data_IF_267864571254
#
_entry.id   IF_267864571254
#
_cell.length_a   1.000
_cell.length_b   1.000
_cell.length_c   1.000
_cell.angle_alpha   90.00
_cell.angle_beta   90.00
_cell.angle_gamma   90.00
#
_symmetry.space_group_name_H-M   'P 1'
#
loop_
_entity.id
_entity.type
_entity.pdbx_description
1 polymer ?
#
# COMPACT_ATOMS: atom_id res chain seq x y z
N UNK A 1 1.78 -5.09 2.36
CA UNK A 1 2.48 -5.57 3.12
C UNK A 1 1.19 -5.87 4.19
N UNK A 2 0.55 -4.54 5.30
CA UNK A 2 -0.65 -4.89 6.06
C UNK A 2 -1.90 -5.71 5.06
N UNK A 3 -2.43 -5.03 3.61
CA UNK A 3 -3.32 -6.42 3.54
C UNK A 3 -2.68 -7.54 3.32
N UNK A 4 -1.85 -7.83 3.08
CA UNK A 4 -1.26 -9.27 3.47
C UNK A 4 -1.55 -9.72 4.99
N UNK A 5 -1.24 -9.28 6.25
CA UNK A 5 -1.80 -9.58 7.36
C UNK A 5 -2.87 -9.19 7.36
N UNK A 6 -3.83 -8.33 7.05
CA UNK A 6 -5.28 -8.53 7.50
C UNK A 6 -6.08 -9.41 6.45
N UNK A 7 -5.60 -10.23 5.56
CA UNK A 7 -6.08 -11.81 5.20
C UNK A 7 -5.79 -12.15 5.55
N UNK A 8 -4.42 -12.76 6.30
CA UNK A 8 -3.76 -14.03 6.94
C UNK A 8 -5.02 -14.81 7.96
N UNK A 9 -5.22 -15.94 7.41
CA UNK A 9 -5.71 -16.58 8.19
C UNK A 9 -5.66 -16.79 9.85
N UNK A 10 -4.18 -16.96 10.07
CA UNK A 10 -3.99 -16.76 11.10
C UNK A 10 -4.16 -15.90 12.23
N UNK A 11 -5.23 -15.88 13.59
CA UNK A 11 -4.71 -14.75 14.47
C UNK A 11 -4.15 -14.33 14.86
N UNK A 12 -2.87 -15.27 15.17
CA UNK A 12 -1.69 -14.19 15.59
C UNK A 12 -0.96 -13.33 14.65
N UNK A 13 -0.95 -14.16 12.94
CA UNK A 13 -0.58 -12.84 12.03
C UNK A 13 -1.31 -11.69 11.95
N UNK A 14 -2.61 -11.76 12.54
CA UNK A 14 -3.55 -11.13 11.98
C UNK A 14 -3.45 -9.70 13.35
N UNK A 15 -3.05 -9.95 14.56
CA UNK A 15 -1.88 -9.66 15.63
C UNK A 15 -1.45 -8.00 14.80
N UNK A 16 -0.14 -8.86 13.93
CA UNK A 16 0.36 -7.95 13.77
C UNK A 16 -0.27 -6.51 12.51
N UNK A 17 -1.46 -6.84 12.29
CA UNK A 17 -1.65 -5.23 11.59
C UNK A 17 -2.79 -4.49 12.60
N UNK A 18 -2.05 -5.00 13.96
CA UNK A 18 -2.45 -3.97 15.74
C UNK A 18 -1.76 -2.17 14.54
N UNK A 19 -2.34 -1.22 14.98
CA UNK A 19 -2.12 0.02 14.32
C UNK A 19 -1.20 0.07 15.59
N UNK A 20 -0.96 -0.54 16.53
CA UNK A 20 0.60 -0.13 17.77
C UNK A 20 1.73 -0.45 17.07
N UNK A 21 1.33 -1.99 16.20
CA UNK A 21 2.60 -2.58 15.51
C UNK A 21 3.02 -1.53 14.50
N UNK A 22 2.15 -1.29 13.62
CA UNK A 22 1.91 -0.36 12.61
C UNK A 22 2.47 0.69 12.51
N UNK A 23 2.35 1.74 13.64
CA UNK A 23 3.39 2.55 14.26
C UNK A 23 4.83 2.13 14.51
N UNK A 24 5.06 1.27 15.38
CA UNK A 24 6.62 0.84 15.47
C UNK A 24 7.04 0.39 14.18
N UNK A 25 6.71 0.31 13.11
CA UNK A 25 7.22 -0.66 11.90
C UNK A 25 7.58 1.07 11.19
N UNK A 26 6.60 2.23 11.38
CA UNK A 26 6.89 3.14 10.76
C UNK A 26 7.83 4.03 11.18
N UNK A 27 7.90 3.96 12.37
CA UNK A 27 9.30 4.38 13.08
C UNK A 27 10.65 4.07 12.81
N UNK A 28 10.38 2.65 13.14
CA UNK A 28 11.57 2.26 12.99
C UNK A 28 11.95 2.41 11.29
N UNK A 29 11.45 2.49 10.22
CA UNK A 29 11.76 2.44 8.47
C UNK A 29 11.87 3.66 8.71
N UNK A 30 11.31 4.94 9.52
CA UNK A 30 12.14 6.27 9.29
C UNK A 30 13.28 6.50 9.90
N UNK A 31 13.77 5.86 10.73
CA UNK A 31 14.94 5.80 11.50
C UNK A 31 15.59 4.88 10.64
N UNK A 32 15.83 3.53 10.01
CA UNK A 32 16.39 3.23 8.71
C UNK A 32 16.81 3.93 7.91
N UNK A 33 15.81 4.44 6.93
CA UNK A 33 16.03 5.29 6.28
C UNK A 33 16.75 6.69 6.56
N UNK A 34 16.95 6.98 7.55
CA UNK A 34 17.46 7.80 8.00
C UNK A 34 19.20 7.70 8.22
N UNK A 35 19.51 6.66 8.52
CA UNK A 35 20.68 6.28 8.51
C UNK A 35 20.94 5.95 7.49
N UNK A 36 20.66 5.15 6.42
CA UNK A 36 20.80 5.28 4.91
C UNK A 36 21.04 6.53 4.29
N UNK A 37 19.98 7.28 4.19
CA UNK A 37 20.69 8.60 3.78
C UNK A 37 21.50 9.52 4.44
N UNK A 38 22.23 9.33 5.63
CA UNK A 38 23.18 9.31 5.92
C UNK A 38 24.41 10.18 5.02
N UNK A 39 24.70 8.65 4.13
CA UNK A 39 25.58 8.31 3.25
C UNK A 39 25.83 9.77 1.92
N UNK A 40 24.32 10.17 1.46
CA UNK A 40 24.70 10.84 0.81
C UNK A 40 24.62 12.23 0.98
N UNK A 41 24.91 13.04 2.31
CA UNK A 41 24.53 14.27 2.78
C UNK A 41 26.46 14.25 2.72
N UNK A 42 27.01 13.12 3.17
CA UNK A 42 28.69 13.18 2.91
C UNK A 42 29.54 12.70 1.89
N UNK A 43 29.09 12.76 1.29
CA UNK A 43 29.62 12.13 -0.40
C UNK A 43 29.15 13.05 -1.37
N UNK A 44 27.93 13.82 -1.24
CA UNK A 44 27.74 15.15 -2.18
C UNK A 44 28.99 16.60 -2.21
N UNK A 45 29.38 16.95 -2.62
CA UNK A 45 30.16 17.89 -3.43
C UNK A 45 29.86 18.79 -4.95
N UNK A 46 29.97 20.10 -3.62
CA UNK A 46 29.70 21.12 -4.86
C UNK A 46 30.69 21.36 -6.33
N UNK A 47 30.67 20.63 -7.10
CA UNK A 47 31.00 20.57 -8.66
C UNK A 47 30.69 21.76 -9.41
N UNK A 48 31.64 22.30 -10.17
CA UNK A 48 31.60 23.68 -10.95
C UNK A 48 30.22 24.45 -10.47
N UNK A 49 29.51 24.76 -9.34
CA UNK A 49 28.41 25.18 -9.01
C UNK A 49 27.00 24.25 -9.28
N UNK A 50 27.61 23.19 -9.45
CA UNK A 50 26.54 22.30 -9.21
C UNK A 50 26.60 20.94 -8.42
N UNK A 51 25.32 21.01 -7.46
CA UNK A 51 25.92 19.93 -6.26
C UNK A 51 25.24 18.51 -7.33
N UNK A 52 26.65 17.74 -7.29
CA UNK A 52 26.63 16.33 -7.14
C UNK A 52 27.34 15.26 -6.56
N UNK A 53 27.14 14.15 -6.73
CA UNK A 53 28.24 13.01 -5.99
C UNK A 53 29.48 13.16 -6.24
N UNK A 54 30.42 12.58 -5.49
CA UNK A 54 31.63 12.83 -5.87
C UNK A 54 31.93 11.89 -7.10
N UNK A 55 33.03 12.44 -7.97
CA UNK A 55 32.90 11.40 -9.47
C UNK A 55 33.57 10.04 -9.38
N UNK A 56 33.42 9.27 -9.93
CA UNK A 56 34.39 7.56 -9.35
C UNK A 56 33.46 6.31 -9.28
N UNK A 57 33.93 5.75 -8.15
CA UNK A 57 33.34 4.36 -7.95
C UNK A 57 31.85 4.63 -7.15
N UNK A 58 31.91 5.60 -6.11
CA UNK A 58 30.91 6.04 -5.68
C UNK A 58 29.38 6.40 -6.80
N UNK A 59 30.12 7.11 -7.68
CA UNK A 59 28.65 7.09 -8.74
C UNK A 59 27.89 5.75 -9.39
N UNK A 60 28.95 4.72 -9.34
CA UNK A 60 28.25 3.65 -9.77
C UNK A 60 27.96 3.10 -8.57
N UNK A 61 28.09 3.02 -7.23
CA UNK A 61 27.41 2.62 -6.50
C UNK A 61 26.11 3.25 -6.15
N UNK A 62 25.94 4.67 -5.93
CA UNK A 62 24.57 5.48 -5.96
C UNK A 62 23.92 4.97 -7.00
N UNK A 63 24.36 4.99 -8.25
CA UNK A 63 23.41 5.06 -9.34
C UNK A 63 23.03 3.35 -9.04
N UNK A 64 23.29 1.82 -8.81
CA UNK A 64 23.00 0.81 -8.57
C UNK A 64 22.30 0.91 -6.96
N UNK A 65 22.22 1.47 -6.08
CA UNK A 65 21.75 2.12 -4.64
C UNK A 65 19.86 2.20 -5.38
N UNK A 66 20.38 3.59 -5.98
CA UNK A 66 19.14 4.45 -5.87
C UNK A 66 18.31 2.93 -7.28
N UNK A 67 18.73 2.50 -8.10
CA UNK A 67 17.86 1.65 -8.87
C UNK A 67 17.64 0.70 -7.91
N UNK A 68 17.76 -0.18 -7.17
CA UNK A 68 17.35 -1.27 -5.90
C UNK A 68 16.51 -0.34 -5.00
N UNK A 69 16.49 0.83 -4.56
CA UNK A 69 15.66 1.21 -3.92
C UNK A 69 14.36 1.94 -4.28
N UNK A 70 14.41 2.99 -5.94
CA UNK A 70 13.29 3.10 -6.02
C UNK A 70 12.71 2.34 -6.99
N UNK A 71 13.50 1.24 -7.68
CA UNK A 71 13.04 0.36 -8.68
C UNK A 71 12.51 -0.87 -8.36
N UNK A 72 14.13 -1.75 -7.88
CA UNK A 72 13.57 -3.10 -7.60
C UNK A 72 13.06 -3.37 -6.24
N UNK A 73 13.35 -3.24 -5.51
CA UNK A 73 12.89 -3.34 -3.80
C UNK A 73 11.05 -3.07 -3.31
N UNK A 74 10.90 -1.79 -4.20
CA UNK A 74 8.73 -1.42 -4.28
C UNK A 74 8.33 -2.55 -5.31
N UNK A 75 8.81 -2.95 -6.12
CA UNK A 75 8.19 -3.80 -7.72
C UNK A 75 8.50 -5.13 -6.75
N UNK A 76 9.62 -5.83 -6.56
CA UNK A 76 9.76 -7.05 -5.73
C UNK A 76 8.80 -7.11 -4.49
N UNK A 77 8.52 -6.52 -3.80
CA UNK A 77 7.41 -6.09 -3.07
C UNK A 77 6.53 -5.97 -3.06
N UNK A 78 5.69 -5.40 -3.82
CA UNK A 78 4.13 -5.04 -4.70
C UNK A 78 4.09 -6.52 -4.99
N UNK A 79 4.95 -7.40 -5.82
CA UNK A 79 4.52 -8.34 -6.01
C UNK A 79 4.42 -9.48 -5.63
N UNK A 80 5.78 -9.74 -4.35
CA UNK A 80 5.38 -10.72 -3.42
C UNK A 80 4.24 -10.56 -2.82
N UNK A 81 4.08 -9.56 -2.25
CA UNK A 81 3.09 -9.28 -1.45
C UNK A 81 1.36 -9.14 -1.90
N UNK A 82 1.59 -8.62 -3.32
CA UNK A 82 0.59 -8.93 -4.67
C UNK A 82 0.16 -10.44 -4.43
N UNK A 83 0.90 -11.12 -4.76
CA UNK A 83 0.68 -12.48 -4.68
C UNK A 83 0.19 -13.78 -4.09
N UNK A 84 0.69 -13.11 -2.77
CA UNK A 84 0.49 -14.08 -1.27
C UNK A 84 -0.79 -13.39 -0.90
N UNK A 85 -1.01 -12.13 -1.63
CA UNK A 85 -2.82 -12.07 -1.53
C UNK A 85 -3.89 -12.47 -2.37
N UNK A 86 -3.39 -12.85 -3.49
CA UNK A 86 -4.26 -13.33 -4.31
C UNK A 86 -4.66 -15.07 -3.72
N UNK A 87 -3.17 -15.46 -3.88
CA UNK A 87 -3.20 -16.98 -3.09
C UNK A 87 -3.98 -17.15 -1.70
N UNK A 88 -3.92 -16.06 -0.64
CA UNK A 88 -4.93 -16.33 0.44
C UNK A 88 -6.24 -16.05 0.15
N UNK A 89 -6.87 -15.30 -0.90
CA UNK A 89 -8.55 -14.65 -1.14
C UNK A 89 -8.71 -15.88 -1.89
N UNK A 90 -8.07 -16.64 -2.95
CA UNK A 90 -8.55 -17.78 -3.53
C UNK A 90 -8.35 -19.36 -2.66
N UNK A 91 -7.44 -19.19 -1.74
CA UNK A 91 -7.84 -20.40 -0.90
C UNK A 91 -9.21 -20.76 -0.27
N UNK A 92 -9.40 -19.10 0.25
CA UNK A 92 -10.54 -18.28 1.04
C UNK A 92 -12.18 -18.90 0.16
N UNK A 93 -11.80 -18.39 -0.91
CA UNK A 93 -12.96 -18.90 -1.80
C UNK A 93 -13.04 -20.23 -2.13
N UNK A 94 -12.08 -20.93 -2.71
CA UNK A 94 -12.19 -22.44 -2.72
C UNK A 94 -13.38 -23.42 -1.43
N UNK A 95 -12.37 -23.02 0.09
CA UNK A 95 -13.45 -23.20 1.19
C UNK A 95 -14.64 -22.94 1.14
N UNK A 96 -14.77 -21.93 0.72
CA UNK A 96 -16.72 -21.58 0.98
C UNK A 96 -17.81 -22.40 -0.45
N UNK A 97 -16.66 -22.70 -1.28
CA UNK A 97 -17.84 -23.33 -2.11
C UNK A 97 -17.58 -24.58 -1.87
N UNK A 98 -16.59 -25.40 -0.93
CA UNK A 98 -16.87 -26.84 -0.90
C UNK A 98 -17.09 -26.90 0.54
N UNK A 99 -18.17 -25.88 1.60
CA UNK A 99 -18.42 -26.06 2.58
C UNK A 99 -20.18 -26.53 2.27
N UNK A 100 -20.88 -27.51 2.64
CA UNK A 100 -22.03 -28.11 2.59
C UNK A 100 -23.20 -26.49 2.92
N UNK A 101 -24.25 -26.15 2.31
CA UNK A 101 -25.01 -24.83 2.15
C UNK A 101 -25.90 -25.67 3.02
N UNK A 102 -25.79 -25.16 4.49
CA UNK A 102 -26.67 -25.33 5.69
C UNK A 102 -27.39 -23.59 5.94
N UNK A 103 -26.70 -22.49 5.71
CA UNK A 103 -27.54 -21.20 5.54
C UNK A 103 -27.82 -20.33 4.24
N UNK A 104 -28.63 -20.46 4.05
CA UNK A 104 -29.10 -19.18 2.72
C UNK A 104 -28.95 -17.97 3.00
N UNK A 105 -28.94 -17.38 4.67
CA UNK A 105 -28.45 -15.98 4.84
C UNK A 105 -27.04 -15.56 4.82
N UNK A 106 -26.01 -17.12 4.60
CA UNK A 106 -24.28 -16.25 4.46
C UNK A 106 -24.31 -15.62 3.28
N UNK A 107 -24.73 -16.93 2.35
CA UNK A 107 -24.10 -16.52 0.88
C UNK A 107 -24.39 -14.71 0.09
N UNK A 108 -25.35 -14.54 0.90
CA UNK A 108 -25.68 -12.77 0.30
C UNK A 108 -24.24 -12.19 0.77
N UNK A 109 -24.01 -12.32 2.01
CA UNK A 109 -22.62 -11.28 2.80
C UNK A 109 -21.24 -11.78 2.07
N UNK A 110 -21.03 -12.78 1.76
CA UNK A 110 -19.82 -13.22 0.93
C UNK A 110 -20.01 -13.07 -0.59
N UNK A 111 -20.37 -12.97 -1.18
CA UNK A 111 -20.59 -12.49 -2.62
C UNK A 111 -20.09 -10.67 -2.32
N UNK A 112 -20.77 -9.96 -1.75
CA UNK A 112 -20.31 -8.75 -1.11
C UNK A 112 -18.93 -8.58 -0.58
N UNK A 113 -18.29 -9.14 -0.25
CA UNK A 113 -16.75 -9.47 0.04
C UNK A 113 -15.77 -9.77 -0.67
N UNK A 114 -16.00 -10.78 -1.67
CA UNK A 114 -15.59 -11.10 -2.82
C UNK A 114 -15.53 -9.75 -4.00
N UNK A 115 -16.67 -9.08 -3.98
CA UNK A 115 -16.34 -7.68 -5.21
C UNK A 115 -15.84 -6.93 -4.36
N UNK A 116 -15.62 -6.64 -3.35
CA UNK A 116 -14.73 -5.93 -2.17
C UNK A 116 -13.21 -6.06 -2.66
N UNK A 117 -12.83 -7.24 -2.60
CA UNK A 117 -11.68 -7.75 -2.56
C UNK A 117 -10.68 -8.00 -3.99
N UNK A 118 -11.91 -7.84 -5.04
CA UNK A 118 -11.65 -7.78 -6.71
C UNK A 118 -11.72 -5.98 -6.97
N UNK A 119 -12.52 -5.24 -6.33
CA UNK A 119 -12.52 -4.16 -6.36
C UNK A 119 -10.65 -3.61 -5.93
N UNK A 120 -10.60 -4.04 -4.90
CA UNK A 120 -9.44 -3.88 -4.22
C UNK A 120 -8.02 -3.91 -5.00
N UNK A 121 -7.87 -5.27 -5.47
CA UNK A 121 -7.15 -6.11 -6.90
C UNK A 121 -6.71 -5.57 -7.66
N UNK A 122 -8.15 -4.31 -8.15
CA UNK A 122 -8.04 -3.47 -9.25
C UNK A 122 -7.37 -2.34 -9.32
N UNK A 123 -7.43 -1.96 -7.90
CA UNK A 123 -6.75 -1.16 -7.80
C UNK A 123 -5.26 -0.95 -7.30
N UNK A 124 -4.62 -2.12 -6.74
CA UNK A 124 -3.11 -2.46 -6.38
C UNK A 124 -2.75 -2.47 -7.91
N UNK A 125 -3.35 -2.83 -8.42
CA UNK A 125 -3.09 -3.32 -10.41
C UNK A 125 -2.77 -1.89 -10.63
N UNK A 126 -3.43 -0.81 -11.01
CA UNK A 126 -3.40 0.77 -11.32
C UNK A 126 -2.46 0.92 -10.83
N UNK A 127 -1.98 0.86 -9.50
CA UNK A 127 -1.33 1.85 -8.88
C UNK A 127 0.13 0.77 -8.84
N UNK A 128 0.08 -0.17 -9.81
CA UNK A 128 1.81 -0.82 -10.00
C UNK A 128 2.12 -0.31 -11.51
N UNK A 129 0.87 -0.34 -12.58
CA UNK A 129 1.07 0.40 -13.40
C UNK A 129 1.64 2.15 -13.36
N UNK A 130 0.68 2.45 -12.79
CA UNK A 130 1.50 4.05 -12.70
C UNK A 130 2.89 4.44 -11.83
N UNK A 131 3.27 3.32 -11.07
CA UNK A 131 3.99 3.71 -10.51
C UNK A 131 5.61 2.94 -11.52
N UNK A 132 5.20 1.85 -12.36
CA UNK A 132 6.15 1.75 -13.48
C UNK A 132 6.40 2.89 -14.43
N UNK A 133 5.47 3.07 -14.63
CA UNK A 133 5.20 4.44 -15.82
C UNK A 133 5.78 5.66 -15.26
N UNK A 134 5.68 5.94 -14.01
CA UNK A 134 6.50 7.30 -13.21
C UNK A 134 7.40 7.01 -12.54
N UNK A 135 8.16 5.58 -12.09
CA UNK A 135 9.14 5.35 -11.10
C UNK A 135 10.19 4.85 -12.02
N UNK A 136 10.13 4.25 -13.55
CA UNK A 136 10.95 2.92 -13.53
C UNK A 136 11.85 3.84 -14.69
N UNK A 137 11.06 4.54 -15.37
CA UNK A 137 12.41 5.15 -16.29
C UNK A 137 13.88 6.17 -15.61
N UNK A 138 13.68 6.88 -14.53
CA UNK A 138 14.85 7.08 -13.79
C UNK A 138 15.44 6.05 -13.70
N UNK A 139 15.68 4.89 -12.67
CA UNK A 139 16.65 3.87 -12.31
C UNK A 139 17.02 3.39 -14.10
N UNK A 140 16.90 3.22 -14.76
CA UNK A 140 16.65 2.79 -16.25
C UNK A 140 17.84 3.58 -16.87
N UNK A 141 17.56 4.89 -16.42
CA UNK A 141 18.39 5.60 -17.32
C UNK A 141 19.53 5.96 -16.24
N UNK A 142 19.44 5.91 -15.16
CA UNK A 142 21.12 5.98 -13.98
C UNK A 142 21.90 4.49 -14.55
N UNK A 143 21.23 3.72 -15.00
CA UNK A 143 21.77 2.15 -15.42
C UNK A 143 22.78 2.27 -17.16
N UNK A 144 21.90 2.82 -17.64
CA UNK A 144 22.46 3.74 -18.68
C UNK A 144 23.41 4.22 -18.71
N UNK A 145 23.03 5.49 -17.62
CA UNK A 145 24.32 6.12 -17.34
C UNK A 145 25.81 5.72 -17.12
N UNK A 146 25.49 5.02 -15.86
CA UNK A 146 26.83 4.23 -15.56
C UNK A 146 27.44 3.56 -16.35
N UNK A 147 26.72 2.13 -16.99
CA UNK A 147 27.14 1.52 -18.53
C UNK A 147 27.87 2.84 -19.26
N UNK A 148 27.77 3.77 -19.80
CA UNK A 148 28.23 4.58 -20.50
C UNK A 148 29.08 5.89 -20.14
N UNK A 149 29.67 5.46 -19.19
CA UNK A 149 30.55 6.47 -18.20
C UNK A 149 32.10 6.68 -18.90
N UNK A 150 32.87 5.50 -19.49
CA UNK A 150 33.81 5.32 -20.49
C UNK A 150 33.58 6.12 -21.79
N UNK A 151 32.50 6.14 -22.65
CA UNK A 151 32.40 6.15 -23.67
C UNK A 151 32.40 7.90 -23.72
N UNK A 152 33.45 7.95 -24.84
CA UNK A 152 32.94 9.56 -25.42
C UNK A 152 32.01 9.99 -26.01
N UNK A 153 31.34 10.64 -25.66
CA UNK A 153 30.14 11.34 -26.24
C UNK A 153 30.01 12.59 -26.71
N UNK A 154 29.42 12.66 -28.14
CA UNK A 154 29.32 13.90 -29.10
C UNK A 154 28.46 14.64 -27.61
N UNK A 155 28.98 15.95 -28.41
CA UNK A 155 27.81 17.44 -27.83
C UNK A 155 25.99 17.32 -27.62
N UNK A 156 25.59 16.43 -29.15
CA UNK A 156 24.59 16.33 -29.08
C UNK A 156 23.71 15.08 -28.64
N UNK A 157 24.89 14.04 -27.95
CA UNK A 157 24.11 13.00 -27.06
C UNK A 157 24.64 13.59 -26.04
N UNK A 158 25.22 14.07 -25.65
CA UNK A 158 25.02 14.73 -23.82
C UNK A 158 23.86 15.86 -23.36
N UNK A 159 23.53 16.90 -25.05
CA UNK A 159 21.96 17.24 -24.97
C UNK A 159 21.08 16.25 -24.94
N UNK A 160 20.90 15.09 -25.46
CA UNK A 160 19.67 14.14 -24.88
C UNK A 160 19.81 13.60 -23.94
N UNK A 161 20.69 13.22 -23.64
CA UNK A 161 21.17 12.64 -22.51
C UNK A 161 20.61 13.53 -20.93
N UNK A 162 21.16 14.78 -21.03
CA UNK A 162 20.35 15.76 -20.19
C UNK A 162 19.02 16.27 -19.69
N UNK A 163 18.73 15.91 -21.31
CA UNK A 163 16.96 16.20 -21.46
C UNK A 163 16.48 15.08 -20.97
N UNK A 164 16.71 13.64 -21.40
CA UNK A 164 15.88 12.36 -20.60
C UNK A 164 16.35 12.47 -19.29
N UNK A 165 17.48 13.26 -18.54
CA UNK A 165 17.71 12.99 -17.03
C UNK A 165 16.80 14.01 -16.60
N UNK A 166 16.17 15.25 -16.76
CA UNK A 166 15.44 15.99 -16.56
C UNK A 166 13.73 15.62 -16.77
N UNK A 167 13.86 14.91 -17.79
CA UNK A 167 12.39 14.02 -17.90
C UNK A 167 11.72 13.22 -16.84
N UNK A 168 13.27 12.59 -16.59
CA UNK A 168 13.09 11.41 -15.37
C UNK A 168 12.86 12.11 -14.20
N UNK A 169 13.69 12.96 -13.52
CA UNK A 169 13.23 13.67 -12.45
C UNK A 169 12.10 14.15 -12.20
N UNK A 170 11.36 15.42 -13.66
CA UNK A 170 10.10 15.20 -13.70
C UNK A 170 8.85 14.55 -13.41
N UNK A 171 9.22 13.04 -14.09
CA UNK A 171 8.42 12.30 -13.61
C UNK A 171 8.43 11.76 -12.14
N UNK A 172 9.42 11.66 -11.90
CA UNK A 172 9.54 11.44 -10.04
C UNK A 172 8.72 11.93 -9.55
N UNK A 173 9.22 13.26 -9.41
CA UNK A 173 8.76 14.85 -8.60
C UNK A 173 7.07 14.50 -9.13
N UNK A 174 6.69 14.33 -10.09
CA UNK A 174 5.27 14.26 -10.53
C UNK A 174 4.89 13.06 -9.79
N UNK A 175 5.37 11.73 -9.64
CA UNK A 175 4.98 10.58 -8.89
C UNK A 175 5.04 10.78 -7.52
N UNK A 176 5.74 11.47 -6.73
CA UNK A 176 5.44 12.08 -5.56
C UNK A 176 4.24 13.12 -5.39
N UNK A 177 3.93 13.86 -6.13
CA UNK A 177 3.20 15.11 -5.64
C UNK A 177 1.32 14.44 -6.23
N UNK A 178 1.80 13.36 -7.37
CA UNK A 178 0.06 12.91 -7.26
C UNK A 178 0.32 11.64 -6.33
N UNK A 179 0.79 11.10 -5.24
CA UNK A 179 0.41 10.17 -3.84
C UNK A 179 -0.40 10.13 -3.70
N UNK A 180 -1.08 11.56 -3.76
CA UNK A 180 -2.23 11.77 -3.27
C UNK A 180 -3.68 10.89 -4.16
N UNK A 181 -3.05 12.23 -5.61
CA UNK A 181 -4.03 11.60 -6.52
C UNK A 181 -4.37 10.37 -7.16
N UNK A 182 -3.18 9.97 -6.90
CA UNK A 182 -2.86 8.02 -7.28
C UNK A 182 -3.84 7.11 -6.64
N UNK A 183 -3.73 7.97 -5.64
CA UNK A 183 -4.65 7.03 -4.06
C UNK A 183 -5.67 7.21 -5.04
N UNK A 184 -6.37 8.86 -5.17
CA UNK A 184 -7.55 9.32 -5.44
C UNK A 184 -8.24 8.49 -6.52
N UNK A 185 -7.30 8.27 -7.90
CA UNK A 185 -7.97 7.65 -9.17
C UNK A 185 -7.93 6.10 -8.74
N UNK A 186 -6.91 5.61 -7.94
CA UNK A 186 -6.76 4.42 -7.66
C UNK A 186 -7.84 3.54 -6.93
N UNK A 187 -8.04 4.26 -5.85
CA UNK A 187 -9.22 3.83 -5.14
C UNK A 187 -10.75 4.36 -5.18
N UNK A 188 -11.62 3.65 -5.71
CA UNK A 188 -13.18 3.70 -5.77
C UNK A 188 -13.79 3.86 -4.70
N UNK A 189 -12.82 3.46 -3.57
CA UNK A 189 -13.43 3.09 -1.63
C UNK A 189 -13.27 4.76 -1.32
N UNK A 190 -11.79 5.07 -1.69
CA UNK A 190 -11.34 6.08 -1.25
C UNK A 190 -12.17 7.36 -1.61
N UNK A 191 -12.76 7.43 -3.07
CA UNK A 191 -13.65 8.86 -3.55
C UNK A 191 -15.02 8.94 -3.06
N UNK A 192 -15.40 7.38 -2.68
CA UNK A 192 -16.71 7.15 -1.56
C UNK A 192 -16.56 7.35 -0.69
N UNK A 193 -15.86 7.20 -0.13
CA UNK A 193 -15.87 7.98 1.14
C UNK A 193 -15.25 9.05 1.03
N UNK A 194 -14.66 9.62 0.61
CA UNK A 194 -14.09 11.42 0.43
C UNK A 194 -15.22 12.28 -0.03
N UNK A 195 -16.28 11.85 -0.85
CA UNK A 195 -17.50 12.23 -1.64
C UNK A 195 -18.48 12.16 -0.01
N UNK A 196 -18.61 10.78 0.49
CA UNK A 196 -19.03 10.86 1.65
C UNK A 196 -18.85 12.19 2.95
N UNK A 197 -17.89 12.09 3.33
CA UNK A 197 -17.21 13.01 3.57
C UNK A 197 -17.85 14.35 3.36
N UNK A 198 -17.76 14.41 2.16
CA UNK A 198 -17.53 16.24 2.01
C UNK A 198 -19.22 16.26 1.80
N UNK A 199 -20.18 15.16 1.50
CA UNK A 199 -21.23 15.39 1.41
C UNK A 199 -21.50 15.21 2.71
N UNK A 200 -21.34 14.98 3.53
CA UNK A 200 -22.02 15.27 5.48
C UNK A 200 -21.29 16.50 6.25
N UNK A 201 -20.36 16.76 5.51
CA UNK A 201 -19.89 18.43 5.79
C UNK A 201 -19.97 19.93 5.31
N UNK A 202 -20.75 19.33 3.95
CA UNK A 202 -20.57 20.31 2.89
C UNK A 202 -22.26 20.31 2.60
N UNK A 203 -23.18 19.40 2.45
CA UNK A 203 -24.36 18.95 2.23
C UNK A 203 -24.94 18.77 3.22
N UNK A 204 -24.55 18.21 5.02
CA UNK A 204 -25.02 17.61 5.78
C UNK A 204 -25.27 18.90 6.68
N UNK A 205 -25.02 20.57 6.80
CA UNK A 205 -25.17 21.40 8.02
C UNK A 205 -26.45 21.57 7.09
N UNK A 206 -27.42 20.79 7.03
CA UNK A 206 -28.94 21.02 6.54
C UNK A 206 -29.50 19.64 6.66
N UNK A 207 -30.37 19.01 7.82
CA UNK A 207 -31.24 18.01 7.80
C UNK A 207 -29.83 16.85 8.49
N UNK A 208 -30.14 16.53 9.82
CA UNK A 208 -30.15 15.76 10.67
C UNK A 208 -31.71 15.24 10.95
N UNK A 209 -32.14 13.81 10.17
CA UNK A 209 -32.76 13.31 10.24
C UNK A 209 -32.23 12.52 11.02
N UNK A 210 -32.33 12.24 12.71
CA UNK A 210 -32.39 11.01 13.50
C UNK A 210 -33.03 9.87 13.21
N UNK A 211 -32.00 8.70 13.31
CA UNK A 211 -32.42 7.77 12.96
C UNK A 211 -31.91 7.08 14.59
N UNK A 212 -33.24 7.00 15.66
CA UNK A 212 -33.34 6.57 16.32
C UNK A 212 -33.12 4.75 16.05
N UNK A 213 -32.30 4.67 17.34
CA UNK A 213 -32.85 3.21 17.99
C UNK A 213 -33.65 2.45 17.49
N UNK A 214 -33.33 0.90 16.69
CA UNK A 214 -33.89 -0.39 16.83
C UNK A 214 -33.55 -1.31 17.78
N UNK A 215 -33.86 -1.10 18.86
CA UNK A 215 -34.00 -1.77 20.15
C UNK A 215 -33.46 -3.38 19.92
N UNK A 216 -32.79 -4.28 20.12
CA UNK A 216 -32.97 -5.35 20.38
C UNK A 216 -32.17 -5.72 21.90
N UNK A 217 -32.84 -5.29 22.82
CA UNK A 217 -33.59 -6.04 24.56
C UNK A 217 -33.57 -7.39 24.15
N UNK A 218 -32.88 -7.92 23.83
CA UNK A 218 -32.82 -9.93 24.58
C UNK A 218 -33.16 -9.97 26.48
N UNK A 219 -34.06 -10.10 26.31
CA UNK A 219 -34.62 -10.09 27.79
C UNK A 219 -34.13 -10.93 28.35
N UNK A 220 -33.23 -10.80 29.43
CA UNK A 220 -32.91 -12.52 30.25
C UNK A 220 -34.05 -12.12 31.73
N UNK A 221 -35.26 -12.78 30.90
CA UNK A 221 -36.20 -13.68 31.82
C UNK A 221 -35.39 -14.44 32.76
N UNK A 222 -35.51 -14.23 33.90
CA UNK A 222 -35.66 -14.93 35.01
C UNK A 222 -36.62 -16.22 35.08
N UNK A 223 -36.11 -17.60 35.02
CA UNK A 223 -36.98 -18.47 35.51
C UNK A 223 -36.52 -19.02 36.46
N UNK A 224 -37.65 -19.22 37.53
CA UNK A 224 -37.20 -19.55 39.06
C UNK A 224 -37.60 -20.58 39.31
N UNK A 225 -37.13 -21.93 39.75
CA UNK A 225 -37.54 -23.18 39.89
C UNK A 225 -37.94 -24.25 39.29
N UNK A 226 -38.44 -25.69 39.98
CA UNK A 226 -38.61 -26.32 40.69
C UNK A 226 -37.08 -27.15 41.21
N UNK A 227 -36.68 -26.85 42.71
CA UNK A 227 -37.30 -27.69 43.65
C UNK A 227 -37.44 -28.80 43.82
N UNK A 228 -36.24 -29.52 43.71
CA UNK A 228 -36.52 -30.94 43.99
C UNK A 228 -36.33 -31.75 44.94
N UNK A 229 -37.02 -32.10 46.08
CA UNK A 229 -36.14 -32.79 47.12
C UNK A 229 -36.10 -34.14 47.19
N UNK A 230 -34.58 -33.94 47.99
CA UNK A 230 -34.37 -35.71 47.74
C UNK A 230 -34.60 -35.56 50.08
N UNK A 231 -35.06 -36.17 50.49
CA UNK A 231 -34.56 -36.29 51.70
C UNK A 231 -33.68 -37.89 51.96
N UNK A 232 -32.81 -37.57 52.95
CA UNK A 232 -32.90 -38.51 54.19
C UNK A 232 -32.99 -40.01 53.69
N UNK A 233 -32.10 -40.77 53.73
CA UNK A 233 -31.22 -41.77 54.61
C UNK A 233 -30.36 -42.23 55.06
#
# INVERSE_FOLDING_TARGET
IDRYFASSRNALRRQYSSPKIALRLIIGTVIFWCIIYIQVLVFYEINNGSCSYRPGSYGIFFSAYISIDSGALPLLLMLIFGLLTVRNIHLTKKRIDAAPTTNAGQAKKDGKMSKKDVQLHRMLANQIILFIILNLPNPCYLIYSSVTINVAKSTFRKATETFVSNMTYVLIYFGFSLTFANFFVSSDMFRREFFQVIRTKILGGAATPSVATAQTTVAVTTIRGPRQNDGAD
#
